data_IF_999515748334
#
_entry.id   IF_999515748334
#
_cell.length_a   1.000
_cell.length_b   1.000
_cell.length_c   1.000
_cell.angle_alpha   90.00
_cell.angle_beta   90.00
_cell.angle_gamma   90.00
#
_symmetry.space_group_name_H-M   'P 1'
#
loop_
_entity.id
_entity.type
_entity.pdbx_description
1 polymer ?
#
# COMPACT_ATOMS: atom_id res chain seq x y z
N UNK A 1 -6.94 1.40 5.91
CA UNK A 1 -6.78 0.87 4.46
C UNK A 1 -5.20 1.46 3.91
N UNK A 2 -4.44 0.68 2.60
CA UNK A 2 -3.57 1.61 2.37
C UNK A 2 -4.09 2.00 1.29
N UNK A 3 -5.03 1.49 0.44
CA UNK A 3 -5.61 1.67 -1.08
C UNK A 3 -6.57 3.42 -1.12
N UNK A 4 -6.58 3.91 -1.89
CA UNK A 4 -7.42 4.98 -2.12
C UNK A 4 -8.89 4.73 -2.51
N UNK A 5 -9.94 5.71 -2.59
CA UNK A 5 -11.29 5.46 -3.18
C UNK A 5 -10.66 5.60 -4.74
N UNK A 6 -10.59 4.89 -5.31
CA UNK A 6 -10.82 4.55 -7.21
C UNK A 6 -11.78 4.80 -7.69
N UNK A 7 -12.37 6.28 -8.34
CA UNK A 7 -13.10 6.23 -9.45
C UNK A 7 -13.42 5.20 -10.67
N UNK A 8 -15.06 5.04 -10.73
CA UNK A 8 -14.80 4.25 -11.70
C UNK A 8 -14.27 4.00 -13.26
N UNK A 9 -13.78 3.30 -14.00
CA UNK A 9 -13.42 3.75 -15.37
C UNK A 9 -13.22 1.97 -16.00
N UNK A 10 -13.03 2.32 -17.66
CA UNK A 10 -12.93 1.45 -18.12
C UNK A 10 -11.73 0.76 -18.59
N UNK A 11 -11.16 -0.38 -18.11
CA UNK A 11 -9.67 -0.84 -17.84
C UNK A 11 -9.33 -1.14 -19.65
N UNK A 12 -8.76 -0.85 -20.22
CA UNK A 12 -8.46 -0.91 -21.45
C UNK A 12 -7.28 -1.98 -20.94
N UNK A 13 -6.55 -2.53 -20.18
CA UNK A 13 -5.69 -3.58 -20.15
C UNK A 13 -4.16 -3.47 -20.82
N UNK A 14 -4.00 -2.46 -21.24
CA UNK A 14 -2.25 -1.78 -21.45
C UNK A 14 -2.33 -0.30 -20.90
N UNK A 15 -0.90 -0.16 -21.13
CA UNK A 15 -0.44 1.21 -21.09
C UNK A 15 -0.66 1.64 -22.77
N UNK A 16 -1.50 2.02 -22.89
CA UNK A 16 -2.12 3.27 -24.25
C UNK A 16 -1.51 5.04 -23.62
N UNK A 17 -1.16 5.76 -24.79
CA UNK A 17 -1.18 7.11 -24.32
C UNK A 17 -2.79 7.64 -24.19
N UNK A 18 -2.91 7.65 -23.14
CA UNK A 18 -4.15 8.23 -23.05
C UNK A 18 -4.22 9.62 -22.55
N UNK A 19 -3.17 10.66 -22.70
CA UNK A 19 -2.81 12.06 -22.21
C UNK A 19 -3.15 11.92 -20.64
N UNK A 20 -2.86 13.22 -20.59
CA UNK A 20 -3.17 13.70 -18.76
C UNK A 20 -3.69 12.28 -18.26
N UNK A 21 -2.95 11.85 -17.04
CA UNK A 21 -3.72 11.26 -16.33
C UNK A 21 -3.37 11.14 -15.11
N UNK A 22 -4.27 10.45 -13.69
CA UNK A 22 -4.29 11.11 -12.73
C UNK A 22 -4.25 9.47 -11.99
N UNK A 23 -2.99 9.47 -10.91
CA UNK A 23 -2.71 7.78 -10.70
C UNK A 23 -3.16 7.63 -8.74
N UNK A 24 -4.02 6.76 -8.74
CA UNK A 24 -4.69 6.38 -7.87
C UNK A 24 -4.23 4.84 -7.43
N UNK A 25 -4.16 4.58 -5.93
CA UNK A 25 -3.31 3.60 -5.04
C UNK A 25 -4.49 2.94 -5.19
N UNK A 26 -4.87 1.85 -5.74
CA UNK A 26 -5.61 0.75 -6.10
C UNK A 26 -6.16 -0.12 -4.94
N UNK A 27 -6.79 -0.63 -3.90
CA UNK A 27 -7.05 -2.06 -3.18
C UNK A 27 -5.65 -2.19 -2.36
N UNK A 28 -5.93 -3.03 -1.48
CA UNK A 28 -5.06 -3.18 -0.15
C UNK A 28 -3.43 -3.28 -1.17
N UNK A 29 -2.29 -2.92 -0.10
CA UNK A 29 -1.26 -3.18 -0.26
C UNK A 29 -0.91 -4.56 -0.10
N UNK A 30 0.13 -5.74 -0.34
CA UNK A 30 0.35 -6.75 -0.45
C UNK A 30 1.27 -6.51 -0.06
N UNK A 31 2.45 -7.29 0.97
CA UNK A 31 3.77 -7.05 1.51
C UNK A 31 4.44 -8.72 1.92
N UNK A 32 5.49 -8.53 1.23
CA UNK A 32 6.51 -9.88 2.31
C UNK A 32 7.61 -9.54 2.17
N UNK A 33 7.63 -9.92 3.74
CA UNK A 33 8.76 -9.36 4.21
C UNK A 33 9.36 -10.70 5.26
N UNK A 34 11.22 -10.25 5.89
CA UNK A 34 11.42 -10.92 6.54
C UNK A 34 11.89 -10.29 7.88
N UNK A 35 11.47 -11.25 9.10
CA UNK A 35 11.99 -10.27 9.97
C UNK A 35 12.82 -10.94 10.61
N UNK A 36 14.33 -10.31 11.34
CA UNK A 36 15.01 -10.56 12.82
C UNK A 36 14.72 -10.18 13.60
N UNK A 37 14.84 -11.32 14.53
CA UNK A 37 14.44 -10.49 16.35
C UNK A 37 15.10 -11.04 16.86
N UNK A 38 15.98 -9.66 17.70
CA UNK A 38 17.16 -9.89 18.50
C UNK A 38 16.81 -9.88 19.92
N UNK A 39 16.99 -10.97 20.83
CA UNK A 39 16.71 -10.88 22.04
C UNK A 39 17.64 -10.81 23.03
N UNK A 40 17.56 -9.87 24.00
CA UNK A 40 18.20 -8.41 24.71
C UNK A 40 17.49 -9.25 26.45
N UNK A 41 18.41 -8.23 27.36
CA UNK A 41 18.17 -9.18 28.53
C UNK A 41 16.94 -8.52 29.24
N UNK A 42 16.60 -9.38 30.02
CA UNK A 42 14.98 -9.37 30.60
C UNK A 42 13.89 -9.07 29.87
N UNK A 43 13.88 -10.08 28.77
CA UNK A 43 12.89 -10.18 27.77
C UNK A 43 12.58 -9.27 26.99
N UNK A 44 13.41 -7.74 26.48
CA UNK A 44 13.13 -7.30 25.61
C UNK A 44 14.14 -7.82 24.47
N UNK A 45 13.69 -7.04 23.27
CA UNK A 45 13.96 -7.77 21.99
C UNK A 45 14.00 -6.31 21.09
N UNK A 46 14.97 -6.64 20.33
CA UNK A 46 14.88 -5.82 19.01
C UNK A 46 14.54 -6.27 17.62
N UNK A 47 13.61 -5.67 17.14
CA UNK A 47 13.30 -5.93 15.64
C UNK A 47 13.79 -4.97 14.72
N UNK A 48 14.31 -6.21 13.45
CA UNK A 48 14.44 -5.40 12.51
C UNK A 48 13.79 -6.39 10.96
N UNK A 49 12.82 -5.49 9.84
CA UNK A 49 12.43 -6.71 8.82
C UNK A 49 12.50 -5.45 8.09
N UNK A 50 12.73 -6.43 6.74
CA UNK A 50 12.86 -5.92 5.37
C UNK A 50 12.14 -6.61 4.25
N UNK A 51 11.44 -6.02 3.58
CA UNK A 51 10.51 -6.94 2.77
C UNK A 51 10.37 -5.59 1.37
N UNK A 52 9.78 -6.06 0.68
CA UNK A 52 8.83 -5.44 -1.11
C UNK A 52 7.16 -5.68 -0.45
N UNK A 53 6.68 -4.64 -0.94
CA UNK A 53 5.41 -3.85 -1.26
C UNK A 53 5.00 -3.93 -2.50
N UNK A 54 3.79 -4.78 -3.02
CA UNK A 54 3.34 -4.44 -4.17
C UNK A 54 1.62 -3.70 -4.10
N UNK A 55 1.61 -2.91 -4.73
CA UNK A 55 0.85 -1.85 -4.82
C UNK A 55 0.18 -1.71 -6.23
N UNK A 56 -0.97 -2.01 -6.33
CA UNK A 56 -1.81 -1.41 -7.69
C UNK A 56 -2.01 -0.31 -7.99
N UNK A 57 -1.52 0.05 -8.67
CA UNK A 57 -2.21 1.60 -9.42
C UNK A 57 -2.94 1.72 -10.67
N UNK A 58 -4.19 2.51 -10.51
CA UNK A 58 -4.71 2.73 -11.51
C UNK A 58 -4.56 4.11 -11.75
N UNK A 59 -4.22 4.08 -13.48
CA UNK A 59 -3.94 5.54 -14.10
C UNK A 59 -5.13 5.40 -14.98
N UNK A 60 -5.83 6.81 -14.71
CA UNK A 60 -7.28 6.86 -15.31
C UNK A 60 -7.29 8.42 -16.17
N UNK A 61 -7.42 8.76 -17.33
CA UNK A 61 -7.55 9.67 -18.08
C UNK A 61 -8.15 10.71 -17.61
N UNK A 62 -7.64 11.70 -17.07
CA UNK A 62 -8.67 12.99 -16.78
C UNK A 62 -9.39 13.59 -18.35
N UNK A 63 -10.88 14.00 -17.90
CA UNK A 63 -11.80 14.43 -18.78
C UNK A 63 -11.50 15.92 -19.54
N UNK A 64 -10.68 15.54 -20.83
CA UNK A 64 -10.71 16.32 -21.61
C UNK A 64 -12.12 16.68 -22.19
N UNK A 65 -12.48 17.36 -21.40
CA UNK A 65 -13.80 18.13 -21.71
C UNK A 65 -13.42 19.73 -22.66
N UNK A 66 -14.03 19.39 -24.15
CA UNK A 66 -13.51 20.39 -24.68
C UNK A 66 -14.61 21.74 -24.27
N UNK A 67 -13.83 23.17 -24.27
CA UNK A 67 -14.36 24.39 -23.29
C UNK A 67 -15.94 24.45 -24.10
N UNK A 68 -17.07 24.15 -23.90
CA UNK A 68 -18.19 24.68 -24.47
C UNK A 68 -19.26 23.19 -24.87
N UNK A 69 -18.66 22.11 -24.23
CA UNK A 69 -19.70 21.11 -24.30
C UNK A 69 -20.64 20.72 -22.78
N UNK A 70 -21.17 22.00 -22.41
CA UNK A 70 -21.80 20.50 -21.34
C UNK A 70 -22.64 19.46 -21.86
N UNK A 71 -22.29 18.88 -20.88
CA UNK A 71 -22.41 17.13 -21.33
C UNK A 71 -24.30 16.84 -20.70
N UNK A 72 -24.46 16.94 -21.49
CA UNK A 72 -26.31 15.86 -21.55
C UNK A 72 -25.65 14.89 -20.34
N UNK A 73 -26.52 14.04 -20.12
CA UNK A 73 -26.63 13.26 -18.82
C UNK A 73 -26.25 11.74 -19.33
N UNK A 74 -24.77 11.80 -19.74
CA UNK A 74 -24.38 10.45 -20.49
C UNK A 74 -23.05 10.57 -19.27
N UNK A 75 -22.94 9.79 -18.56
CA UNK A 75 -21.84 9.67 -17.32
C UNK A 75 -21.17 8.94 -18.40
N UNK A 76 -20.17 8.72 -19.06
CA UNK A 76 -19.06 8.78 -19.72
C UNK A 76 -17.96 7.85 -18.61
N UNK A 77 -17.64 6.85 -18.60
CA UNK A 77 -16.69 6.42 -17.54
C UNK A 77 -15.15 6.37 -18.56
N UNK A 78 -14.38 6.98 -17.48
CA UNK A 78 -13.03 7.90 -18.39
C UNK A 78 -12.12 6.31 -18.18
N UNK A 79 -11.37 6.32 -19.34
CA UNK A 79 -10.53 5.11 -20.12
C UNK A 79 -9.06 5.10 -18.76
N UNK A 80 -8.49 3.98 -18.28
CA UNK A 80 -7.74 3.75 -17.65
C UNK A 80 -6.73 2.27 -17.45
N UNK A 81 -5.87 2.09 -17.24
CA UNK A 81 -5.09 0.94 -17.39
C UNK A 81 -4.58 0.36 -15.76
N UNK A 82 -4.53 -0.52 -15.29
CA UNK A 82 -3.91 -1.06 -14.20
C UNK A 82 -2.35 -1.07 -14.89
N UNK A 83 -1.15 -1.03 -13.36
CA UNK A 83 -0.06 -1.17 -13.08
C UNK A 83 0.18 -1.93 -11.85
N UNK A 84 1.00 -2.65 -11.38
CA UNK A 84 1.71 -3.24 -10.39
C UNK A 84 2.83 -2.73 -10.19
N UNK A 85 2.91 -1.88 -8.47
CA UNK A 85 4.62 -1.03 -8.53
C UNK A 85 4.82 -1.84 -7.20
N UNK A 86 6.64 -2.06 -6.73
CA UNK A 86 7.00 -2.54 -6.50
C UNK A 86 8.13 -1.93 -5.17
N UNK A 87 7.87 -1.98 -4.30
CA UNK A 87 8.40 -0.81 -3.04
C UNK A 87 9.10 -1.31 -2.07
N UNK A 88 10.07 -0.92 -2.26
CA UNK A 88 11.19 -1.76 -0.80
C UNK A 88 10.49 -1.19 0.65
N UNK A 89 10.49 -1.77 1.39
CA UNK A 89 9.62 -1.75 2.94
C UNK A 89 10.84 -2.53 4.26
N UNK A 90 10.68 -1.36 5.13
CA UNK A 90 11.53 -1.95 6.38
C UNK A 90 10.54 -1.56 7.50
N UNK A 91 10.96 -2.03 8.63
CA UNK A 91 10.27 -2.04 9.84
C UNK A 91 11.92 -2.17 10.78
N UNK A 92 11.83 -0.79 11.80
CA UNK A 92 12.39 -1.05 12.93
C UNK A 92 11.89 -1.24 14.31
N UNK A 93 12.19 -2.03 15.31
CA UNK A 93 10.86 -2.13 16.55
C UNK A 93 11.75 -2.48 17.78
N UNK A 94 11.01 -2.22 18.92
CA UNK A 94 11.31 -3.49 20.09
C UNK A 94 10.22 -4.05 20.60
N UNK A 95 10.89 -5.06 21.32
CA UNK A 95 9.79 -5.87 21.85
C UNK A 95 9.98 -5.99 22.99
N UNK A 96 8.64 -6.60 23.92
CA UNK A 96 8.81 -7.14 24.92
C UNK A 96 8.35 -8.52 25.15
N UNK A 97 9.32 -10.02 25.57
CA UNK A 97 9.12 -10.74 25.68
C UNK A 97 9.07 -11.67 26.50
N UNK A 98 7.10 -12.04 27.33
CA UNK A 98 7.09 -13.20 28.74
C UNK A 98 7.11 -14.35 28.40
N UNK A 99 6.59 -15.19 28.66
CA UNK A 99 6.45 -16.52 28.71
C UNK A 99 5.67 -17.28 27.87
N UNK A 100 4.72 -16.46 27.73
CA UNK A 100 3.59 -16.41 26.75
C UNK A 100 3.40 -15.58 25.60
N UNK A 101 4.26 -14.52 25.65
CA UNK A 101 3.54 -13.30 24.73
C UNK A 101 4.69 -12.33 24.19
N UNK A 102 4.59 -12.08 23.12
CA UNK A 102 5.23 -11.29 22.64
C UNK A 102 4.73 -9.84 22.55
N UNK A 103 4.66 -8.68 22.94
CA UNK A 103 4.44 -7.35 22.38
C UNK A 103 5.58 -6.19 21.97
N UNK A 104 5.33 -5.67 20.88
CA UNK A 104 6.34 -4.99 19.67
C UNK A 104 5.22 -3.92 19.68
N UNK A 105 6.51 -2.81 19.29
CA UNK A 105 6.28 -1.55 19.05
C UNK A 105 7.00 -1.02 17.65
N UNK A 106 6.89 -0.56 17.00
CA UNK A 106 8.19 -0.22 16.00
C UNK A 106 7.49 1.03 14.85
N UNK A 107 8.22 1.17 14.39
CA UNK A 107 8.10 2.05 12.55
C UNK A 107 8.51 0.99 12.04
N UNK A 108 6.88 1.31 10.80
CA UNK A 108 7.17 0.76 9.41
C UNK A 108 7.38 1.79 8.37
N UNK A 109 8.26 1.76 7.03
CA UNK A 109 8.71 2.80 6.18
C UNK A 109 7.42 3.37 5.53
N UNK A 110 6.30 2.40 4.95
CA UNK A 110 4.97 2.35 4.61
C UNK A 110 3.32 3.06 5.19
N UNK A 111 3.69 1.94 6.89
CA UNK A 111 2.55 1.86 7.60
C UNK A 111 2.29 3.23 8.87
N UNK A 112 3.36 3.70 8.93
CA UNK A 112 3.90 4.44 9.95
C UNK A 112 4.07 3.11 11.53
N UNK A 113 3.65 3.56 12.51
CA UNK A 113 3.36 3.02 13.87
C UNK A 113 2.55 1.49 13.66
N UNK A 114 3.32 0.82 14.29
CA UNK A 114 2.95 -0.85 13.96
C UNK A 114 2.98 -1.40 15.68
N UNK A 115 1.75 -1.60 16.25
CA UNK A 115 1.72 -2.22 17.50
C UNK A 115 1.92 -4.11 16.81
N UNK A 116 2.41 -4.92 17.46
CA UNK A 116 2.23 -6.29 17.29
C UNK A 116 1.87 -7.08 18.42
N UNK A 117 0.81 -7.88 18.54
CA UNK A 117 1.13 -9.22 19.55
C UNK A 117 1.10 -10.69 19.04
N UNK A 118 1.96 -11.23 19.66
CA UNK A 118 2.14 -12.75 19.11
C UNK A 118 2.42 -13.81 20.68
N UNK A 119 1.65 -15.01 20.58
CA UNK A 119 1.59 -15.70 21.65
C UNK A 119 3.36 -16.59 21.45
N UNK A 120 3.52 -17.08 23.09
CA UNK A 120 4.75 -17.85 22.43
C UNK A 120 4.16 -19.04 23.19
N UNK A 121 4.74 -20.33 22.31
CA UNK A 121 4.52 -22.20 22.70
C UNK A 121 5.63 -22.88 22.86
#
# INVERSE_FOLDING_TARGET
>A
MTGEDVPDYENIGSPIDLGPTVTYREGPETEFYGRLSLALVGGLGVDVAGGLAIQKEAHIALPLLPAGLSALDVIVKPNGYQTERVYLTGLVGVSVRSENLIVSVGMHSRRGWVIGVGVVF
#
